data_IF_753129073281
#
_entry.id   IF_753129073281
#
_cell.length_a   1.000
_cell.length_b   1.000
_cell.length_c   1.000
_cell.angle_alpha   90.00
_cell.angle_beta   90.00
_cell.angle_gamma   90.00
#
_symmetry.space_group_name_H-M   'P 1'
#
loop_
_entity.id
_entity.type
_entity.pdbx_description
1 polymer ?
#
# COMPACT_ATOMS: atom_id res chain seq x y z
N UNK A 1 -0.58 18.90 5.11
CA UNK A 1 0.19 19.72 4.29
C UNK A 1 0.30 18.71 2.81
N UNK A 2 1.32 17.65 3.32
CA UNK A 2 1.98 16.91 2.53
C UNK A 2 1.16 15.56 1.81
N UNK A 3 0.41 14.99 2.76
CA UNK A 3 -1.12 14.04 2.63
C UNK A 3 -2.11 14.02 1.48
N UNK A 4 -2.09 15.83 1.70
CA UNK A 4 -2.89 16.48 0.99
C UNK A 4 -2.53 16.61 -0.80
N UNK A 5 -0.75 16.79 -0.98
CA UNK A 5 -0.65 16.20 -2.09
C UNK A 5 -0.43 14.97 -2.82
N UNK A 6 -0.56 14.08 -1.93
CA UNK A 6 -1.12 12.82 -2.52
C UNK A 6 -2.23 12.47 -2.82
N UNK A 7 -3.19 13.25 -2.00
CA UNK A 7 -4.80 13.22 -2.06
C UNK A 7 -5.01 14.22 -3.91
N UNK A 8 -4.55 14.88 -3.90
CA UNK A 8 -4.34 15.51 -5.30
C UNK A 8 -4.17 15.13 -6.40
N UNK A 9 -3.24 14.31 -6.07
CA UNK A 9 -2.87 13.75 -7.09
C UNK A 9 -3.62 12.32 -8.01
N UNK A 10 -4.98 12.08 -6.76
CA UNK A 10 -5.81 11.10 -6.56
C UNK A 10 -7.13 11.44 -6.63
N UNK A 11 -7.55 12.69 -7.48
CA UNK A 11 -8.49 13.21 -7.49
C UNK A 11 -9.99 11.96 -7.66
N UNK A 12 -9.73 11.32 -8.60
CA UNK A 12 -10.66 9.88 -8.75
C UNK A 12 -10.16 8.88 -8.29
N UNK A 13 -10.60 8.29 -7.00
CA UNK A 13 -10.42 7.25 -6.48
C UNK A 13 -11.59 6.07 -7.19
N UNK A 14 -11.34 5.04 -7.49
CA UNK A 14 -12.12 4.24 -8.00
C UNK A 14 -13.62 3.87 -7.24
N UNK A 15 -14.80 3.51 -7.66
CA UNK A 15 -15.64 3.80 -6.78
C UNK A 15 -15.48 2.48 -5.47
N UNK A 16 -14.97 1.23 -5.88
CA UNK A 16 -13.98 -0.14 -5.10
C UNK A 16 -13.01 -0.40 -5.32
N UNK A 17 -12.70 -0.90 -4.04
CA UNK A 17 -10.91 -1.25 -4.43
C UNK A 17 -10.98 -2.70 -3.74
N UNK A 18 -10.10 -3.49 -5.07
CA UNK A 18 -10.19 -4.84 -4.78
C UNK A 18 -9.06 -5.66 -3.95
N UNK A 19 -9.31 -6.31 -2.71
CA UNK A 19 -8.11 -7.14 -2.64
C UNK A 19 -8.57 -8.95 -2.83
N UNK A 20 -7.54 -9.08 -3.84
CA UNK A 20 -7.23 -10.25 -4.00
C UNK A 20 -6.52 -11.20 -3.02
N UNK A 21 -6.99 -12.50 -3.10
CA UNK A 21 -6.56 -13.49 -1.96
C UNK A 21 -7.01 -14.54 -2.37
N UNK A 22 -5.99 -15.43 -1.19
CA UNK A 22 -6.21 -17.00 -1.08
C UNK A 22 -7.98 -17.64 -0.30
N UNK A 23 -8.87 -18.17 -0.47
CA UNK A 23 -9.92 -18.55 0.67
C UNK A 23 -9.53 -18.77 2.11
N UNK A 24 -8.27 -19.28 2.70
CA UNK A 24 -8.07 -18.85 4.08
C UNK A 24 -7.89 -17.87 4.01
N UNK A 25 -7.25 -16.72 3.65
CA UNK A 25 -7.01 -15.05 3.71
C UNK A 25 -8.73 -14.16 3.95
N UNK A 26 -9.36 -14.92 2.85
CA UNK A 26 -10.85 -14.04 2.79
C UNK A 26 -11.45 -14.64 3.88
N UNK A 27 -11.51 -16.12 4.87
CA UNK A 27 -12.18 -16.21 5.93
C UNK A 27 -11.76 -15.34 6.79
N UNK A 28 -10.45 -15.35 7.34
CA UNK A 28 -9.76 -14.75 7.90
C UNK A 28 -10.17 -12.87 8.01
N UNK A 29 -9.93 -12.20 7.07
CA UNK A 29 -10.74 -11.10 6.52
C UNK A 29 -12.07 -10.72 7.32
N UNK A 30 -12.47 -11.76 6.58
CA UNK A 30 -14.48 -11.57 7.03
C UNK A 30 -14.72 -11.96 8.92
N UNK A 31 -13.91 -12.56 9.05
CA UNK A 31 -14.00 -13.27 10.61
C UNK A 31 -13.44 -12.56 11.56
N UNK A 32 -12.31 -11.53 11.05
CA UNK A 32 -11.85 -11.08 12.22
C UNK A 32 -11.82 -9.51 11.90
N UNK A 33 -12.64 -9.08 10.45
CA UNK A 33 -12.66 -7.70 10.55
C UNK A 33 -11.50 -6.55 10.52
N UNK A 34 -10.46 -7.83 9.51
CA UNK A 34 -8.98 -7.12 9.51
C UNK A 34 -8.55 -6.85 8.48
N UNK A 35 -7.56 -6.32 7.98
CA UNK A 35 -6.82 -5.75 6.85
C UNK A 35 -5.47 -6.03 7.22
N UNK A 36 -4.82 -6.93 6.59
CA UNK A 36 -3.14 -6.87 6.94
C UNK A 36 -2.23 -5.94 5.70
N UNK A 37 -1.90 -4.94 6.67
CA UNK A 37 -0.65 -4.39 5.97
C UNK A 37 0.78 -4.88 6.09
N UNK A 38 1.62 -4.98 4.88
CA UNK A 38 2.46 -5.81 5.30
C UNK A 38 3.33 -5.08 4.86
N UNK A 39 4.92 -4.93 5.63
CA UNK A 39 5.80 -3.95 5.63
C UNK A 39 6.49 -4.10 4.05
N UNK A 40 6.74 -3.03 3.68
CA UNK A 40 7.17 -2.89 2.39
C UNK A 40 8.49 -3.71 1.70
N UNK A 41 9.44 -4.35 2.27
CA UNK A 41 10.25 -5.10 2.39
C UNK A 41 9.88 -6.75 1.63
N UNK A 42 8.36 -6.98 1.70
CA UNK A 42 8.36 -8.41 1.86
C UNK A 42 6.76 -7.97 0.77
N UNK A 43 6.82 -6.97 0.11
CA UNK A 43 5.49 -6.83 -1.00
C UNK A 43 6.09 -8.06 -2.04
N UNK A 44 4.98 -8.72 -2.80
CA UNK A 44 5.35 -9.78 -3.83
C UNK A 44 6.53 -9.01 -4.79
N UNK A 45 6.17 -7.70 -5.04
CA UNK A 45 7.50 -7.02 -6.10
C UNK A 45 8.61 -7.12 -5.56
N UNK A 46 9.83 -7.78 -5.58
CA UNK A 46 10.77 -7.28 -4.49
C UNK A 46 11.79 -6.18 -5.50
N UNK A 47 11.70 -6.20 -6.90
CA UNK A 47 12.21 -5.43 -7.75
C UNK A 47 11.69 -3.57 -7.39
N UNK A 48 10.92 -3.48 -6.69
CA UNK A 48 9.49 -2.18 -6.72
C UNK A 48 10.59 -0.92 -6.03
N UNK A 49 11.28 -1.52 -4.82
CA UNK A 49 12.05 -0.71 -3.68
C UNK A 49 13.39 -0.05 -5.15
N UNK A 50 14.01 -0.72 -5.53
CA UNK A 50 14.80 -0.45 -6.01
C UNK A 50 14.61 0.06 -7.91
N UNK A 51 13.20 0.48 -8.53
CA UNK A 51 12.79 1.34 -9.09
C UNK A 51 12.74 2.22 -8.48
N UNK A 52 11.94 2.21 -7.29
CA UNK A 52 11.82 3.75 -7.07
C UNK A 52 12.55 4.24 -6.25
N UNK A 53 14.50 3.98 -6.05
CA UNK A 53 15.64 4.18 -5.92
C UNK A 53 15.98 4.68 -7.12
N UNK A 54 15.69 4.38 -8.23
CA UNK A 54 15.99 4.58 -9.78
C UNK A 54 15.59 6.21 -10.02
N UNK A 55 14.09 6.00 -9.60
CA UNK A 55 13.28 7.35 -10.35
C UNK A 55 13.78 8.50 -9.34
N UNK A 56 13.46 8.24 -8.29
CA UNK A 56 14.35 9.22 -6.91
C UNK A 56 15.72 9.82 -7.19
N UNK A 57 16.69 8.86 -7.40
CA UNK A 57 18.03 9.32 -8.12
C UNK A 57 17.92 10.07 -8.81
N UNK A 58 16.80 10.12 -10.40
CA UNK A 58 17.12 10.86 -11.61
C UNK A 58 17.02 11.90 -11.38
N UNK A 59 15.66 12.04 -10.48
CA UNK A 59 14.78 13.25 -10.31
C UNK A 59 15.87 14.53 -9.53
N UNK A 60 16.13 13.46 -8.43
CA UNK A 60 17.24 14.38 -7.73
C UNK A 60 18.64 14.99 -8.33
N UNK A 61 18.86 14.35 -9.09
CA UNK A 61 20.63 15.01 -9.67
C UNK A 61 19.81 15.46 -11.28
N UNK A 62 18.53 15.51 -11.32
CA UNK A 62 18.10 16.86 -12.18
C UNK A 62 17.78 18.15 -11.42
N UNK A 63 18.02 18.08 -10.08
CA UNK A 63 17.52 19.42 -9.34
C UNK A 63 18.46 20.20 -8.73
N UNK A 64 19.14 21.33 -9.91
CA UNK A 64 20.25 22.38 -9.58
C UNK A 64 19.90 23.22 -9.00
N UNK A 65 18.87 23.48 -7.85
CA UNK A 65 18.13 24.48 -6.58
C UNK A 65 17.63 23.67 -5.64
N UNK A 66 17.91 23.32 -4.59
CA UNK A 66 17.55 23.58 -3.73
C UNK A 66 17.58 24.53 -2.40
N UNK A 67 17.22 25.91 -2.76
CA UNK A 67 17.37 26.90 -2.18
C UNK A 67 18.20 27.19 -0.70
N UNK A 68 17.84 26.52 0.17
CA UNK A 68 17.73 26.74 1.74
C UNK A 68 18.42 25.28 1.98
N UNK A 69 19.83 25.53 2.97
CA UNK A 69 20.88 24.43 3.65
C UNK A 69 21.41 23.87 2.20
N UNK A 70 22.37 24.04 2.13
CA UNK A 70 23.82 23.49 1.19
C UNK A 70 23.83 21.87 2.01
N UNK A 71 23.86 21.84 2.98
CA UNK A 71 24.12 21.04 4.25
C UNK A 71 22.87 19.51 3.81
N UNK A 72 21.59 20.03 3.69
CA UNK A 72 20.46 19.07 3.33
C UNK A 72 20.76 18.68 1.96
N UNK A 73 21.29 19.65 0.70
CA UNK A 73 20.88 18.82 -0.16
C UNK A 73 22.32 18.18 -0.38
N UNK A 74 23.09 18.75 -0.13
CA UNK A 74 23.86 17.58 0.07
C UNK A 74 23.75 15.77 0.96
N UNK A 75 22.49 16.21 1.63
CA UNK A 75 22.01 14.69 2.50
C UNK A 75 21.55 14.08 1.33
N UNK A 76 19.96 15.12 0.59
CA UNK A 76 19.53 14.51 -0.23
C UNK A 76 19.90 13.52 -1.27
N UNK A 77 21.31 14.38 -1.74
CA UNK A 77 22.04 14.13 -3.09
C UNK A 77 22.50 12.46 -2.80
N UNK A 78 23.21 12.60 -1.50
CA UNK A 78 24.09 11.77 -1.00
C UNK A 78 22.92 9.90 -1.15
N UNK A 79 23.48 9.43 -2.05
CA UNK A 79 23.11 7.89 -2.04
C UNK A 79 22.78 6.88 -0.57
N UNK A 80 23.48 7.75 0.70
CA UNK A 80 23.04 7.32 1.94
C UNK A 80 21.76 7.71 2.81
N UNK A 81 21.14 8.41 1.56
CA UNK A 81 19.54 8.56 2.41
C UNK A 81 18.76 7.75 1.67
N UNK A 82 19.14 6.91 0.55
CA UNK A 82 18.07 5.96 -0.01
C UNK A 82 18.68 4.65 0.55
N UNK A 83 19.67 4.38 0.68
CA UNK A 83 20.27 3.54 1.70
C UNK A 83 19.61 3.49 2.78
N UNK A 84 19.35 4.71 3.86
CA UNK A 84 18.43 4.61 5.22
C UNK A 84 17.67 4.37 4.73
N UNK A 85 17.06 5.18 4.08
CA UNK A 85 15.19 4.91 3.94
C UNK A 85 14.69 3.03 3.35
N UNK A 86 15.76 2.65 2.46
CA UNK A 86 15.64 1.36 2.63
C UNK A 86 15.75 0.41 3.70
N UNK A 87 17.02 0.81 4.05
CA UNK A 87 17.45 0.07 5.14
C UNK A 87 16.22 -0.48 6.61
N UNK A 88 16.00 1.19 6.73
CA UNK A 88 15.15 1.32 8.06
C UNK A 88 13.78 1.83 7.71
N UNK A 89 13.19 1.19 6.45
CA UNK A 89 11.96 1.16 6.42
C UNK A 89 10.68 1.02 7.45
N UNK A 90 9.94 1.51 7.31
CA UNK A 90 8.60 1.76 8.89
C UNK A 90 7.57 1.49 7.79
N UNK A 91 7.49 1.20 6.71
CA UNK A 91 6.48 1.52 6.05
C UNK A 91 5.50 -0.07 5.40
N UNK A 92 4.50 -0.30 6.01
CA UNK A 92 3.40 -0.88 5.20
C UNK A 92 2.40 -0.53 4.85
N UNK A 93 1.81 -1.62 3.93
CA UNK A 93 0.93 -1.67 3.00
C UNK A 93 -0.20 -2.50 2.70
N UNK A 94 -1.55 -1.99 2.79
CA UNK A 94 -2.39 -3.00 1.93
C UNK A 94 -2.72 -2.83 0.72
N UNK A 95 -2.35 -3.62 -0.14
CA UNK A 95 -2.09 -3.81 -1.66
C UNK A 95 -4.15 -4.04 -2.09
N UNK A 96 -4.44 -2.68 -2.64
CA UNK A 96 -5.69 -3.22 -4.01
C UNK A 96 -5.58 -2.89 -5.42
N UNK A 97 -6.62 -3.35 -6.35
CA UNK A 97 -7.00 -3.11 -7.81
C UNK A 97 -8.04 -2.30 -7.76
N UNK A 98 -7.81 -1.69 -8.74
CA UNK A 98 -9.36 -0.84 -9.07
C UNK A 98 -9.70 -2.12 -9.94
N UNK A 99 -9.65 -3.04 -10.63
CA UNK A 99 -9.73 -4.02 -11.55
C UNK A 99 -10.60 -5.08 -10.45
N UNK A 100 -11.95 -5.31 -10.79
CA UNK A 100 -12.39 -6.87 -10.27
C UNK A 100 -12.42 -8.03 -10.19
N UNK A 101 -12.24 -8.26 -11.71
CA UNK A 101 -12.23 -9.32 -12.05
C UNK A 101 -11.21 -9.26 -13.10
N UNK A 102 -9.55 -9.77 -13.04
CA UNK A 102 -8.53 -9.88 -13.98
C UNK A 102 -7.85 -11.01 -13.63
N UNK A 103 -7.30 -11.51 -14.93
CA UNK A 103 -6.69 -12.91 -15.14
C UNK A 103 -5.67 -12.96 -14.60
N UNK A 104 -4.54 -11.74 -14.62
CA UNK A 104 -3.19 -11.95 -13.92
C UNK A 104 -3.06 -12.08 -12.17
N UNK A 105 -4.22 -11.24 -11.45
CA UNK A 105 -4.45 -11.14 -10.07
C UNK A 105 -4.87 -12.63 -9.57
N UNK A 106 -5.53 -13.25 -10.90
CA UNK A 106 -5.96 -14.20 -10.16
C UNK A 106 -5.20 -15.58 -10.38
N UNK A 107 -4.21 -15.58 -11.12
CA UNK A 107 -2.80 -16.28 -10.86
C UNK A 107 -2.31 -15.87 -9.94
N UNK A 108 -1.98 -14.53 -9.74
CA UNK A 108 -0.65 -14.27 -8.82
C UNK A 108 -1.19 -14.32 -7.30
N UNK A 109 -2.92 -14.27 -6.87
CA UNK A 109 -2.95 -14.86 -5.32
C UNK A 109 -3.95 -15.19 -5.27
N UNK A 110 -4.29 -15.79 -6.14
CA UNK A 110 -5.74 -17.40 -5.74
C UNK A 110 -4.19 -18.21 -5.72
N UNK A 111 -4.72 -19.39 -4.45
CA UNK A 111 -3.85 -20.71 -4.57
C UNK A 111 -4.06 -21.70 -5.62
N UNK A 112 -2.76 -22.01 -6.30
CA UNK A 112 -2.28 -22.80 -7.46
C UNK A 112 -2.55 -23.91 -7.15
N UNK A 113 -3.85 -24.45 -6.78
CA UNK A 113 -4.31 -26.33 -6.30
C UNK A 113 -5.38 -26.18 -5.70
N UNK A 114 -5.78 -24.80 -4.93
CA UNK A 114 -7.34 -24.81 -4.40
C UNK A 114 -8.40 -24.04 -5.40
N UNK A 115 -8.73 -24.55 -6.53
CA UNK A 115 -9.81 -24.11 -7.21
C UNK A 115 -10.60 -23.09 -7.18
N UNK A 116 -10.39 -22.27 -6.06
CA UNK A 116 -11.30 -21.11 -6.02
C UNK A 116 -9.80 -19.79 -5.19
N UNK A 117 -10.14 -18.79 -5.29
CA UNK A 117 -9.55 -17.88 -4.88
C UNK A 117 -10.81 -16.51 -5.01
N UNK A 118 -10.73 -15.33 -3.92
CA UNK A 118 -11.25 -14.63 -4.11
C UNK A 118 -11.02 -13.12 -4.29
N UNK A 119 -11.69 -12.03 -4.79
CA UNK A 119 -11.23 -10.71 -4.63
C UNK A 119 -12.52 -9.66 -3.72
N UNK A 120 -11.95 -9.22 -2.95
CA UNK A 120 -13.16 -8.85 -2.32
C UNK A 120 -12.91 -7.03 -2.34
N UNK A 121 -13.82 -6.38 -2.76
CA UNK A 121 -14.24 -5.10 -3.54
C UNK A 121 -14.83 -4.38 -1.83
N UNK A 122 -14.32 -3.26 -1.71
CA UNK A 122 -14.06 -2.16 -0.60
C UNK A 122 -14.73 -1.17 -1.14
N UNK A 123 -15.76 -0.55 -0.08
CA UNK A 123 -15.62 1.05 -0.49
C UNK A 123 -14.56 1.99 0.67
N UNK A 124 -13.94 2.71 -0.56
CA UNK A 124 -12.26 3.24 -0.50
C UNK A 124 -12.69 4.86 0.61
N UNK A 125 -13.88 5.34 0.60
CA UNK A 125 -14.15 6.30 1.75
C UNK A 125 -14.41 5.60 3.44
N UNK A 126 -14.74 4.25 3.26
CA UNK A 126 -14.61 3.28 4.64
C UNK A 126 -12.88 2.76 4.87
N UNK A 127 -12.21 2.71 3.63
CA UNK A 127 -10.91 2.36 3.79
C UNK A 127 -9.95 2.89 4.50
N UNK A 128 -10.61 4.83 4.19
CA UNK A 128 -9.72 6.14 4.91
C UNK A 128 -9.91 5.69 6.21
N UNK A 129 -11.35 5.12 6.61
CA UNK A 129 -11.76 5.55 8.27
C UNK A 129 -10.85 4.21 9.07
N UNK A 130 -10.64 3.44 8.46
CA UNK A 130 -9.46 2.24 9.11
C UNK A 130 -8.53 2.75 9.60
N UNK A 131 -8.09 2.56 10.94
CA UNK A 131 -6.84 2.97 11.72
C UNK A 131 -6.05 1.44 11.95
N UNK A 132 -4.60 2.00 12.16
CA UNK A 132 -3.60 0.71 13.31
C UNK A 132 -3.99 1.70 14.29
N UNK A 133 -4.32 0.97 15.72
CA UNK A 133 -4.22 1.31 17.35
C UNK A 133 -4.76 2.75 16.83
N UNK A 134 -5.41 3.52 16.14
CA UNK A 134 -5.84 5.03 16.18
C UNK A 134 -5.02 5.90 15.11
N UNK A 135 -3.90 5.32 14.84
CA UNK A 135 -3.06 5.86 13.74
C UNK A 135 -3.75 6.14 12.74
N UNK A 136 -4.04 6.79 12.06
CA UNK A 136 -4.39 7.02 10.23
C UNK A 136 -3.56 6.72 9.12
N UNK A 137 -4.16 5.61 8.38
CA UNK A 137 -3.86 5.58 7.39
C UNK A 137 -3.72 6.52 6.00
N UNK A 138 -2.73 6.78 4.62
CA UNK A 138 -2.82 6.62 3.66
C UNK A 138 -3.43 6.18 2.48
N UNK A 139 -4.46 6.41 2.14
CA UNK A 139 -4.79 5.77 0.52
C UNK A 139 -4.47 6.05 -0.42
N UNK A 140 -3.77 5.74 -1.32
CA UNK A 140 -2.43 6.38 -2.28
C UNK A 140 -2.92 5.27 -3.73
N UNK A 141 -2.72 6.30 -4.71
CA UNK A 141 -2.62 5.30 -6.13
C UNK A 141 -1.46 4.87 -6.54
N UNK A 142 -0.50 4.15 -7.23
CA UNK A 142 0.69 3.50 -7.35
C UNK A 142 0.95 4.38 -8.87
N UNK A 143 1.98 5.39 -9.35
CA UNK A 143 2.07 5.65 -10.22
C UNK A 143 3.17 5.38 -11.27
N UNK A 144 2.63 5.09 -12.24
CA UNK A 144 3.57 3.97 -13.34
C UNK A 144 4.23 4.96 -14.16
N UNK A 145 3.76 6.06 -15.14
CA UNK A 145 4.06 6.85 -15.75
C UNK A 145 5.40 7.48 -15.78
N UNK A 146 6.16 7.81 -16.56
CA UNK A 146 7.23 8.15 -15.96
C UNK A 146 7.19 10.07 -15.48
N UNK A 147 6.21 10.50 -16.08
CA UNK A 147 6.02 11.77 -16.12
C UNK A 147 5.13 12.46 -14.58
N UNK A 148 4.02 11.49 -13.97
CA UNK A 148 3.79 11.18 -13.30
C UNK A 148 4.64 11.05 -12.35
N UNK A 149 5.64 10.04 -12.14
CA UNK A 149 6.44 9.74 -10.92
C UNK A 149 7.28 10.57 -10.83
N UNK A 150 7.89 11.55 -11.75
CA UNK A 150 8.86 12.38 -11.88
C UNK A 150 8.01 13.52 -10.86
N UNK A 151 6.73 14.05 -10.97
CA UNK A 151 6.08 14.78 -10.86
C UNK A 151 5.81 14.81 -9.41
N UNK A 152 5.47 13.67 -8.70
CA UNK A 152 5.31 13.36 -7.23
C UNK A 152 6.38 13.41 -6.54
N UNK A 153 7.72 12.87 -7.41
CA UNK A 153 8.96 13.03 -6.19
C UNK A 153 9.29 14.74 -6.45
N UNK A 154 9.43 15.55 -7.06
CA UNK A 154 9.23 16.97 -7.22
C UNK A 154 8.75 17.57 -6.35
N UNK A 155 7.20 17.16 -6.16
CA UNK A 155 5.89 18.13 -4.90
C UNK A 155 6.74 17.49 -3.51
N UNK A 156 6.84 16.21 -3.37
CA UNK A 156 7.61 15.60 -1.90
C UNK A 156 8.76 16.87 -1.70
N UNK A 157 9.52 16.75 -2.53
CA UNK A 157 10.94 17.68 -2.19
C UNK A 157 10.83 18.64 -2.60
N UNK A 158 9.62 19.62 -3.35
CA UNK A 158 9.68 20.70 -2.97
C UNK A 158 8.22 21.06 -1.17
N UNK A 159 7.95 19.94 -1.27
CA UNK A 159 6.76 20.50 -0.01
C UNK A 159 7.90 20.11 1.81
N UNK A 160 9.10 19.40 1.29
CA UNK A 160 10.29 19.40 2.23
C UNK A 160 10.32 20.25 2.50
N UNK A 161 11.12 21.02 1.15
CA UNK A 161 11.80 22.81 0.78
C UNK A 161 11.29 23.69 1.70
N UNK A 162 9.92 23.32 1.66
CA UNK A 162 8.96 24.95 2.34
C UNK A 162 8.81 24.33 3.85
N UNK A 163 8.73 23.12 4.06
CA UNK A 163 8.68 22.99 5.77
C UNK A 163 10.02 23.25 6.47
N UNK A 164 11.13 22.94 5.50
CA UNK A 164 12.80 23.56 6.25
C UNK A 164 12.49 25.25 5.88
N UNK A 165 11.98 25.70 4.84
CA UNK A 165 12.31 27.10 4.85
C UNK A 165 11.73 27.62 5.99
N UNK A 166 10.90 27.09 6.65
CA UNK A 166 10.27 27.58 7.69
C UNK A 166 11.19 27.67 9.39
N UNK A 167 12.01 26.84 9.36
CA UNK A 167 12.94 26.26 10.23
C UNK A 167 14.00 27.18 10.33
N UNK A 168 14.17 28.10 11.58
CA UNK A 168 15.58 28.42 11.67
C UNK A 168 16.85 27.45 11.64
N UNK A 169 17.61 28.22 11.03
CA UNK A 169 19.26 27.28 10.94
C UNK A 169 19.64 26.99 12.16
N UNK A 170 19.84 27.56 13.40
CA UNK A 170 19.91 26.92 15.06
C UNK A 170 18.81 25.40 15.35
N UNK A 171 17.61 25.83 14.78
CA UNK A 171 16.69 24.54 15.19
C UNK A 171 16.75 23.45 14.25
N UNK A 172 17.33 23.75 13.04
CA UNK A 172 18.21 22.44 12.47
C UNK A 172 19.01 21.51 13.37
N UNK A 173 20.02 22.16 13.93
CA UNK A 173 20.82 21.21 15.07
C UNK A 173 20.65 20.40 16.34
N UNK A 174 19.16 21.29 16.94
CA UNK A 174 18.86 20.82 18.20
C UNK A 174 17.86 19.52 18.23
N UNK A 175 17.01 19.80 16.86
CA UNK A 175 15.60 18.65 16.50
C UNK A 175 16.11 17.86 15.35
N UNK A 176 17.22 17.89 14.92
CA UNK A 176 17.63 16.84 13.91
C UNK A 176 17.17 15.58 13.73
N UNK A 177 16.88 15.10 14.64
CA UNK A 177 16.33 13.66 14.80
C UNK A 177 14.58 13.66 14.09
N UNK A 178 13.79 14.51 14.44
CA UNK A 178 12.27 14.71 14.26
C UNK A 178 12.44 15.60 13.01
N UNK A 179 13.02 16.37 12.63
CA UNK A 179 13.24 16.82 10.86
C UNK A 179 13.36 15.60 10.13
N UNK A 180 14.84 14.33 10.48
CA UNK A 180 14.90 13.14 9.64
C UNK A 180 13.83 12.46 9.86
N UNK A 181 13.47 12.00 10.40
CA UNK A 181 11.86 11.02 10.94
C UNK A 181 11.23 11.70 9.71
N UNK A 182 10.90 13.00 9.75
CA UNK A 182 9.81 13.64 8.87
C UNK A 182 10.25 13.70 7.56
N UNK A 183 11.66 14.04 7.02
CA UNK A 183 11.70 13.96 5.75
C UNK A 183 11.52 12.39 5.36
N UNK A 184 12.11 11.16 6.17
CA UNK A 184 12.36 9.66 6.46
C UNK A 184 11.35 9.26 5.82
N UNK A 185 10.20 9.77 6.39
CA UNK A 185 8.86 9.21 5.90
C UNK A 185 8.09 9.56 4.96
N UNK A 186 8.11 11.25 4.61
CA UNK A 186 7.69 11.30 3.23
C UNK A 186 8.12 10.60 2.54
N UNK A 187 9.88 10.77 1.83
CA UNK A 187 10.28 9.73 1.01
C UNK A 187 10.34 8.33 0.77
N UNK A 188 9.76 7.44 1.94
CA UNK A 188 9.36 6.30 1.54
C UNK A 188 7.91 5.95 1.58
N UNK A 189 7.15 7.16 1.56
CA UNK A 189 6.00 6.58 0.97
C UNK A 189 5.67 7.30 0.08
N UNK A 190 6.67 8.41 -0.51
CA UNK A 190 6.64 7.90 -2.21
C UNK A 190 7.28 6.98 -2.57
N UNK A 191 8.89 6.26 -2.49
CA UNK A 191 9.12 5.08 -3.10
C UNK A 191 8.07 4.43 -2.92
N UNK A 192 7.26 4.15 -1.93
CA UNK A 192 6.75 2.52 -2.61
C UNK A 192 5.23 3.02 -3.06
N UNK A 193 5.19 4.41 -3.58
CA UNK A 193 4.09 4.79 -4.80
C UNK A 193 4.65 4.23 -6.39
N UNK A 194 6.00 4.42 -5.98
CA UNK A 194 6.25 4.05 -7.50
C UNK A 194 6.37 2.37 -8.32
N UNK A 195 6.12 2.47 -9.38
CA UNK A 195 6.42 1.48 -9.96
C UNK A 195 6.53 1.17 -11.30
N UNK A 196 7.36 0.05 -11.79
CA UNK A 196 7.76 -0.45 -13.29
C UNK A 196 5.88 -0.26 -14.24
N UNK A 197 6.25 0.43 -15.19
CA UNK A 197 5.31 0.83 -16.17
C UNK A 197 4.73 -0.51 -16.47
N UNK A 198 5.56 -1.54 -16.64
CA UNK A 198 4.96 -3.11 -17.07
C UNK A 198 3.78 -3.80 -16.08
N UNK A 199 3.94 -3.23 -15.01
CA UNK A 199 2.91 -3.71 -13.52
C UNK A 199 1.16 -2.75 -13.88
N UNK A 200 1.25 -1.64 -15.06
CA UNK A 200 0.37 -1.29 -15.04
C UNK A 200 -1.25 -1.82 -15.26
N UNK A 201 -1.08 -2.60 -15.54
CA UNK A 201 -2.30 -3.57 -15.62
C UNK A 201 -2.62 -4.02 -14.46
N UNK A 202 -2.02 -4.29 -13.23
CA UNK A 202 -2.19 -3.88 -11.91
C UNK A 202 -3.31 -3.29 -11.19
N UNK A 203 -3.39 -2.00 -11.89
CA UNK A 203 -3.85 -0.82 -11.50
C UNK A 203 -3.84 -0.33 -10.14
N UNK A 204 -3.27 -0.58 -9.23
CA UNK A 204 -3.01 -1.21 -8.08
C UNK A 204 -3.32 0.37 -7.29
N UNK A 205 -3.57 0.58 -6.01
CA UNK A 205 -4.10 1.47 -4.64
C UNK A 205 -3.50 0.90 -3.33
N UNK A 206 -3.19 1.48 -2.38
CA UNK A 206 -2.47 1.04 -1.25
C UNK A 206 -3.07 1.37 0.29
N UNK A 207 -3.38 0.71 1.09
CA UNK A 207 -4.06 1.44 2.07
C UNK A 207 -2.20 1.77 3.06
N UNK A 208 -1.88 2.83 3.57
CA UNK A 208 -0.45 2.62 3.63
C UNK A 208 -0.13 3.14 5.29
N UNK A 209 0.22 2.39 5.75
CA UNK A 209 0.72 2.59 7.69
C UNK A 209 1.84 3.47 7.44
N UNK A 210 2.27 4.84 7.65
CA UNK A 210 3.78 4.76 7.89
C UNK A 210 4.38 5.67 9.03
N UNK A 211 5.22 4.92 9.79
CA UNK A 211 5.45 5.52 11.22
C UNK A 211 5.89 7.16 11.16
N UNK A 212 5.56 7.97 12.26
CA UNK A 212 6.38 8.50 12.91
C UNK A 212 7.16 8.21 13.79
N UNK A 213 8.96 7.89 13.33
CA UNK A 213 9.97 7.29 13.82
C UNK A 213 10.16 5.89 13.92
N UNK A 214 11.00 5.15 14.75
CA UNK A 214 11.14 3.82 14.21
C UNK A 214 9.68 3.27 15.49
N UNK A 215 9.02 2.21 14.28
CA UNK A 215 8.40 1.70 15.37
C UNK A 215 8.55 1.34 15.73
N UNK A 216 7.61 1.50 17.52
CA UNK A 216 8.00 0.29 18.59
C UNK A 216 7.72 -1.28 17.96
N UNK A 217 8.90 -2.44 18.35
CA UNK A 217 8.69 -3.34 17.75
C UNK A 217 7.44 -4.20 18.19
N UNK A 218 7.15 -3.84 19.30
CA UNK A 218 6.17 -4.15 20.27
C UNK A 218 4.56 -4.21 19.72
N UNK A 219 4.45 -3.41 18.88
CA UNK A 219 3.12 -3.34 18.03
C UNK A 219 2.44 -4.02 17.12
N UNK A 220 3.76 -4.54 16.39
CA UNK A 220 3.85 -5.61 15.01
C UNK A 220 3.29 -6.92 15.46
N UNK A 221 2.83 -7.73 14.27
CA UNK A 221 2.10 -8.97 14.29
C UNK A 221 3.40 -9.63 12.80
N UNK A 222 3.69 -11.05 13.47
CA UNK A 222 4.01 -11.71 12.41
C UNK A 222 3.43 -12.97 11.58
N UNK A 223 3.92 -13.28 10.61
CA UNK A 223 3.34 -14.38 9.88
C UNK A 223 4.55 -15.17 8.75
N UNK A 224 4.42 -16.39 9.30
CA UNK A 224 5.29 -17.11 8.17
C UNK A 224 4.77 -17.22 6.97
N UNK A 225 5.92 -16.83 5.73
CA UNK A 225 5.47 -17.29 4.71
C UNK A 225 5.80 -18.84 4.07
N UNK A 226 4.97 -19.22 3.07
CA UNK A 226 5.49 -20.27 2.59
C UNK A 226 7.06 -21.27 2.69
N UNK A 227 8.27 -20.11 2.57
CA UNK A 227 9.58 -20.34 2.42
C UNK A 227 9.82 -20.33 4.24
N UNK A 228 9.15 -20.10 5.10
CA UNK A 228 9.86 -19.71 6.68
C UNK A 228 9.84 -18.35 7.08
N UNK A 229 9.89 -17.68 5.89
CA UNK A 229 10.29 -15.98 6.47
C UNK A 229 9.33 -15.67 7.35
N UNK A 230 9.78 -15.03 8.31
CA UNK A 230 8.77 -14.51 9.37
C UNK A 230 8.78 -12.98 8.48
N UNK A 231 7.55 -12.83 8.18
CA UNK A 231 6.96 -11.67 7.54
C UNK A 231 6.05 -10.01 9.02
N UNK A 232 6.71 -9.25 8.91
CA UNK A 232 5.98 -8.09 9.86
C UNK A 232 4.36 -7.47 9.29
N UNK A 233 3.58 -7.12 10.01
CA UNK A 233 2.39 -7.17 9.65
C UNK A 233 1.87 -5.92 10.56
N UNK A 234 0.57 -5.26 10.26
CA UNK A 234 0.12 -4.79 11.31
C UNK A 234 -1.33 -4.78 11.00
N UNK A 235 -2.21 -4.95 11.81
CA UNK A 235 -3.53 -5.17 11.71
C UNK A 235 -4.47 -4.07 11.52
N UNK A 236 -4.76 -3.67 9.94
CA UNK A 236 -5.86 -2.72 9.84
C UNK A 236 -7.53 -2.51 10.31
N UNK A 237 -7.73 -1.90 11.49
CA UNK A 237 -9.49 -2.28 11.48
C UNK A 237 -10.03 -0.96 11.97
N UNK A 238 -11.37 -1.02 11.74
CA UNK A 238 -12.50 0.13 11.81
C UNK A 238 -12.90 0.12 13.40
N UNK A 239 -14.27 0.72 13.51
CA UNK A 239 -14.83 1.05 14.51
C UNK A 239 -15.86 -0.34 14.58
N UNK A 240 -16.21 -0.83 13.38
CA UNK A 240 -17.47 -1.50 13.46
C UNK A 240 -16.63 -2.58 12.21
N UNK A 241 -17.52 -3.57 11.46
CA UNK A 241 -16.96 -4.32 10.19
C UNK A 241 -16.18 -3.59 8.93
N UNK A 242 -15.38 -4.20 8.20
CA UNK A 242 -14.94 -4.09 7.34
C UNK A 242 -15.84 -3.17 6.05
N UNK A 243 -15.15 -2.03 5.54
CA UNK A 243 -16.13 -1.76 4.60
C UNK A 243 -16.49 -2.30 2.82
N UNK A 244 -16.46 -3.87 3.33
CA UNK A 244 -16.76 -4.75 2.21
C UNK A 244 -18.41 -4.85 1.86
N UNK A 245 -18.03 -4.57 0.53
CA UNK A 245 -19.19 -4.26 -0.42
C UNK A 245 -19.26 -5.16 -1.64
N UNK A 246 -18.53 -5.76 -2.18
CA UNK A 246 -18.68 -6.76 -3.01
C UNK A 246 -17.50 -7.85 -3.27
N UNK A 247 -18.24 -9.16 -3.78
CA UNK A 247 -17.26 -10.48 -3.40
C UNK A 247 -17.10 -11.03 -5.06
N UNK A 248 -15.91 -11.43 -5.49
CA UNK A 248 -15.79 -12.16 -6.42
C UNK A 248 -15.27 -13.95 -6.12
N UNK A 249 -15.78 -14.56 -6.82
CA UNK A 249 -15.10 -16.05 -6.24
C UNK A 249 -14.89 -15.90 -7.87
N UNK A 250 -13.43 -16.40 -7.40
CA UNK A 250 -12.51 -16.72 -8.76
C UNK A 250 -12.83 -17.89 -9.59
N UNK A 251 -12.26 -18.27 -10.64
CA UNK A 251 -12.80 -19.47 -11.79
C UNK A 251 -13.20 -20.62 -10.70
N UNK A 252 -13.87 -21.39 -10.57
CA UNK A 252 -14.19 -22.15 -9.98
C UNK A 252 -14.93 -23.40 -10.52
N UNK A 253 -14.85 -24.93 -10.56
CA UNK A 253 -16.03 -25.94 -11.11
C UNK A 253 -17.22 -26.07 -10.01
N UNK A 254 -17.10 -25.68 -9.08
CA UNK A 254 -18.22 -26.11 -7.84
C UNK A 254 -18.91 -24.50 -7.58
N UNK A 255 -19.02 -23.84 -8.87
CA UNK A 255 -20.03 -22.06 -8.67
C UNK A 255 -21.01 -22.34 -7.61
N UNK A 256 -21.50 -22.80 -7.36
CA UNK A 256 -23.48 -22.80 -6.59
C UNK A 256 -22.90 -23.15 -4.75
N UNK A 257 -21.78 -23.99 -4.95
CA UNK A 257 -21.65 -24.48 -3.29
C UNK A 257 -20.64 -23.43 -3.11
N UNK A 258 -19.47 -22.85 -4.04
CA UNK A 258 -18.68 -21.83 -3.31
C UNK A 258 -19.74 -20.48 -2.91
N UNK A 259 -20.44 -20.11 -3.47
CA UNK A 259 -21.45 -18.85 -3.47
C UNK A 259 -22.45 -19.14 -2.21
N UNK A 260 -23.11 -20.41 -1.95
CA UNK A 260 -23.79 -20.62 -1.23
C UNK A 260 -23.13 -20.83 0.24
N UNK A 261 -21.70 -21.26 0.28
CA UNK A 261 -20.69 -21.52 1.59
C UNK A 261 -20.46 -19.48 1.99
N UNK A 262 -20.07 -19.16 1.26
CA UNK A 262 -19.56 -17.75 0.92
C UNK A 262 -20.63 -17.05 1.81
N UNK A 263 -21.69 -16.85 1.43
CA UNK A 263 -23.34 -16.21 1.22
C UNK A 263 -23.47 -16.34 2.87
N UNK A 264 -23.62 -17.64 3.26
CA UNK A 264 -23.81 -18.25 5.10
C UNK A 264 -22.46 -17.56 5.76
N UNK A 265 -21.38 -17.34 5.53
CA UNK A 265 -20.41 -16.76 5.89
C UNK A 265 -20.60 -15.46 6.18
N UNK A 266 -20.94 -14.98 5.16
CA UNK A 266 -20.73 -13.36 5.41
C UNK A 266 -22.38 -12.94 6.09
N UNK A 267 -23.17 -13.38 6.45
CA UNK A 267 -24.32 -13.57 7.25
C UNK A 267 -23.67 -13.70 8.45
N UNK A 268 -22.99 -14.42 8.82
CA UNK A 268 -22.29 -15.02 10.22
C UNK A 268 -21.44 -13.91 10.68
N UNK A 269 -20.83 -13.30 10.01
CA UNK A 269 -19.75 -12.25 10.25
C UNK A 269 -20.44 -11.01 10.32
N UNK A 270 -21.49 -10.38 9.99
CA UNK A 270 -22.34 -9.09 10.01
C UNK A 270 -21.96 -8.65 8.42
N UNK A 271 -21.57 -9.26 7.28
CA UNK A 271 -21.85 -8.52 5.99
C UNK A 271 -22.77 -8.89 5.39
N UNK A 272 -23.76 -9.23 5.75
CA UNK A 272 -24.66 -9.41 4.94
C UNK A 272 -25.85 -8.68 3.92
N UNK A 273 -25.03 -7.52 3.51
CA UNK A 273 -25.30 -6.28 2.17
C UNK A 273 -24.02 -6.32 1.64
N UNK A 274 -23.13 -7.44 1.69
CA UNK A 274 -22.11 -7.10 0.43
C UNK A 274 -22.42 -8.38 -0.70
N UNK A 275 -22.55 -7.85 -2.19
CA UNK A 275 -22.72 -9.12 -3.00
C UNK A 275 -21.80 -9.43 -3.55
N UNK A 276 -22.21 -11.04 -3.86
CA UNK A 276 -22.07 -11.93 -4.73
C UNK A 276 -21.77 -12.08 -5.78
N UNK A 277 -20.31 -12.24 -6.38
CA UNK A 277 -20.50 -12.67 -7.84
C UNK A 277 -19.82 -13.38 -8.35
N UNK A 278 -19.78 -13.95 -9.89
CA UNK A 278 -18.50 -15.03 -9.97
C UNK A 278 -17.51 -14.35 -10.81
N UNK A 279 -16.47 -14.88 -11.04
CA UNK A 279 -15.50 -14.55 -12.34
C UNK A 279 -16.21 -15.20 -13.27
N UNK A 280 -15.82 -14.66 -14.53
CA UNK A 280 -16.31 -15.38 -16.13
C UNK A 280 -15.46 -15.46 -17.01
N UNK A 281 -14.63 -15.58 -16.29
CA UNK A 281 -13.42 -15.54 -16.78
C UNK A 281 -13.33 -17.63 -17.09
N UNK A 282 -12.89 -18.14 -18.79
CA UNK A 282 -12.99 -19.02 -18.58
C UNK A 282 -12.07 -20.15 -17.83
N UNK A 283 -12.30 -20.75 -17.23
CA UNK A 283 -11.18 -22.47 -16.55
C UNK A 283 -11.22 -23.73 -17.66
N UNK A 284 -10.50 -23.78 -17.99
CA UNK A 284 -9.89 -25.13 -18.64
C UNK A 284 -9.90 -25.72 -17.38
N UNK A 285 -11.13 -26.85 -17.31
CA UNK A 285 -10.64 -28.05 -16.66
C UNK A 285 -9.42 -28.63 -17.57
N UNK A 286 -8.06 -28.79 -16.17
CA UNK A 286 -7.47 -29.76 -16.39
C UNK A 286 -7.89 -31.17 -15.93
#
# INVERSE_FOLDING_TARGET
>A
MLAAEFTDTTKEVAPILYHYTSGKAALNIIKTGELWATHSWYLNDSSELEFGRKVYSSVVGGITKLDHHESFREFLDSQSIVTLLLRYSTVFACCFSAAENQLSQWRAYSTLGTRTGYSLGFDPDGLKKLTFRGRPLLLMKVFYEPDEQETIVRKVLAAINVHLERLDEEVVTEDWYELLSFITQWLQVVLIGLKCPDFREEREWRLVYATYGIAEPTELNYRASESGIMIPYCELCGSDALPLTKVFIGPTVERDIASFSFEEMLKKYNYSSTTVAHCDIPLRAL
#
